data_IF_458363072827
#
_entry.id   IF_458363072827
#
_cell.length_a   1.000
_cell.length_b   1.000
_cell.length_c   1.000
_cell.angle_alpha   90.00
_cell.angle_beta   90.00
_cell.angle_gamma   90.00
#
_symmetry.space_group_name_H-M   'P 1'
#
loop_
_entity.id
_entity.type
_entity.pdbx_description
1 polymer ?
#
# COMPACT_ATOMS: atom_id res chain seq x y z
N UNK A 1 -17.26 -5.50 -25.35
CA UNK A 1 -16.90 -5.93 -24.19
C UNK A 1 -16.55 -5.37 -23.07
N UNK A 2 -17.77 -5.27 -21.77
CA UNK A 2 -17.63 -3.91 -20.84
C UNK A 2 -15.88 -5.16 -20.29
N UNK A 3 -14.75 -3.61 -19.60
CA UNK A 3 -13.68 -3.59 -19.31
C UNK A 3 -14.07 -4.41 -18.07
N UNK A 4 -13.43 -5.97 -17.34
CA UNK A 4 -13.34 -5.95 -15.78
C UNK A 4 -12.81 -5.26 -14.90
N UNK A 5 -13.16 -4.82 -14.05
CA UNK A 5 -12.68 -4.16 -12.71
C UNK A 5 -12.96 -4.73 -11.22
N UNK A 6 -11.70 -4.93 -10.29
CA UNK A 6 -12.01 -5.32 -9.13
C UNK A 6 -11.71 -4.17 -8.51
N UNK A 7 -12.37 -3.96 -7.11
CA UNK A 7 -11.46 -3.52 -6.18
C UNK A 7 -11.33 -4.82 -4.96
N UNK A 8 -10.02 -4.99 -4.55
CA UNK A 8 -9.78 -5.89 -3.39
C UNK A 8 -8.95 -4.71 -1.92
N UNK A 9 -9.80 -5.72 -0.73
CA UNK A 9 -9.29 -4.62 0.56
C UNK A 9 -7.62 -5.77 0.67
N UNK A 10 -6.58 -4.97 0.72
CA UNK A 10 -5.26 -5.59 1.15
C UNK A 10 -4.83 -5.78 2.22
N UNK A 11 -5.17 -4.63 2.40
CA UNK A 11 -5.00 -4.40 4.93
C UNK A 11 -6.17 -3.86 4.90
N UNK A 12 -6.66 -3.88 6.20
CA UNK A 12 -7.75 -3.30 6.82
C UNK A 12 -7.96 -3.17 8.29
N UNK A 13 -7.09 -1.93 8.94
CA UNK A 13 -7.10 -2.30 10.38
C UNK A 13 -6.07 -2.48 10.84
N UNK A 14 -5.03 -2.43 10.16
CA UNK A 14 -3.99 -3.37 10.43
C UNK A 14 -2.68 -2.66 10.98
N UNK A 15 -2.12 -2.95 11.88
CA UNK A 15 -0.71 -1.86 12.54
C UNK A 15 0.23 -2.08 11.52
N UNK A 16 0.57 -0.99 11.15
CA UNK A 16 2.18 -0.97 10.80
C UNK A 16 3.35 -0.60 11.61
N UNK A 17 3.96 -1.38 11.52
CA UNK A 17 4.96 -1.01 12.46
C UNK A 17 6.20 -1.56 11.90
N UNK A 18 7.31 -1.13 12.09
CA UNK A 18 9.08 -1.79 11.10
C UNK A 18 8.49 -1.74 9.73
N UNK A 19 9.16 -2.70 9.36
CA UNK A 19 9.18 -3.36 7.66
C UNK A 19 7.30 -4.30 7.60
N UNK A 20 7.09 -3.66 7.22
CA UNK A 20 5.71 -4.38 6.58
C UNK A 20 5.05 -4.37 5.31
N UNK A 21 4.18 -5.39 5.00
CA UNK A 21 3.59 -5.58 3.17
C UNK A 21 2.06 -5.60 3.47
N UNK A 22 1.17 -5.52 2.54
CA UNK A 22 0.09 -5.90 2.20
C UNK A 22 -0.04 -7.37 2.30
N UNK A 23 -1.38 -7.72 2.34
CA UNK A 23 -1.58 -8.80 1.39
C UNK A 23 -1.07 -9.25 -0.18
N UNK A 24 -0.44 -10.35 -0.62
CA UNK A 24 -0.10 -9.79 -2.00
C UNK A 24 -1.57 -10.07 -2.91
N UNK A 25 -1.35 -9.80 -3.88
CA UNK A 25 -2.57 -10.26 -5.20
C UNK A 25 -1.75 -10.93 -6.12
N UNK A 26 -2.72 -11.72 -6.93
CA UNK A 26 -2.25 -11.81 -8.43
C UNK A 26 -3.52 -11.24 -9.42
N UNK A 27 -2.49 -10.69 -10.12
CA UNK A 27 -3.66 -9.70 -10.96
C UNK A 27 -3.12 -9.56 -12.74
N UNK A 28 -2.93 -10.59 -13.28
CA UNK A 28 -1.96 -10.90 -13.87
C UNK A 28 -2.68 -10.52 -15.25
N UNK A 29 -4.55 -10.29 -14.87
CA UNK A 29 -5.26 -10.20 -16.02
C UNK A 29 -5.55 -8.45 -16.04
N UNK A 30 -4.97 -7.38 -15.02
CA UNK A 30 -4.94 -6.11 -15.17
C UNK A 30 -4.01 -5.47 -16.07
N UNK A 31 -4.43 -4.63 -16.50
CA UNK A 31 -3.00 -3.21 -17.11
C UNK A 31 -2.87 -2.19 -16.68
N UNK A 32 -4.13 -2.12 -15.27
CA UNK A 32 -3.61 -0.50 -14.56
C UNK A 32 -4.10 -1.01 -13.13
N UNK A 33 -3.00 -0.52 -12.36
CA UNK A 33 -3.59 -0.33 -11.10
C UNK A 33 -3.30 0.72 -10.16
N UNK A 34 -4.63 0.90 -9.06
CA UNK A 34 -4.14 2.13 -8.15
C UNK A 34 -4.55 1.84 -7.07
N UNK A 35 -3.73 1.96 -6.10
CA UNK A 35 -3.54 1.75 -4.88
C UNK A 35 -4.22 2.58 -4.16
N UNK A 36 -5.26 2.61 -3.34
CA UNK A 36 -5.27 3.96 -2.05
C UNK A 36 -4.71 3.57 -1.06
N UNK A 37 -4.21 4.54 0.07
CA UNK A 37 -3.73 4.27 1.19
C UNK A 37 -4.57 5.41 2.06
N UNK A 38 -5.02 4.45 3.33
CA UNK A 38 -5.54 5.72 4.14
C UNK A 38 -4.71 5.21 5.71
N UNK A 39 -4.72 6.64 6.22
CA UNK A 39 -4.40 6.10 7.61
C UNK A 39 -5.71 6.82 8.78
N UNK A 40 -5.77 5.25 9.65
CA UNK A 40 -6.89 5.50 10.42
C UNK A 40 -6.73 5.88 11.66
N UNK A 41 -6.21 6.14 12.33
CA UNK A 41 -5.08 6.66 13.63
C UNK A 41 -5.01 8.06 13.40
N UNK A 42 -5.91 8.77 14.72
CA UNK A 42 -4.90 10.22 15.26
C UNK A 42 -3.60 9.99 15.52
N UNK A 43 -2.53 11.17 14.83
CA UNK A 43 -1.33 11.33 14.89
C UNK A 43 -1.04 10.73 16.40
N UNK A 44 -0.04 10.37 16.83
CA UNK A 44 0.02 9.66 18.66
C UNK A 44 0.37 10.78 19.19
N UNK A 45 -0.35 11.18 20.34
CA UNK A 45 -0.11 12.10 21.43
C UNK A 45 1.52 12.52 21.98
N UNK A 46 2.16 11.71 21.34
CA UNK A 46 3.92 11.81 21.44
C UNK A 46 4.06 13.14 20.74
N UNK A 47 4.57 14.31 21.36
CA UNK A 47 5.45 15.36 20.77
C UNK A 47 6.10 15.02 19.42
N UNK A 48 6.48 14.12 19.07
CA UNK A 48 7.60 13.24 18.12
C UNK A 48 6.99 13.79 16.76
N UNK A 49 7.23 14.56 15.98
CA UNK A 49 6.62 13.82 14.50
C UNK A 49 6.74 12.66 13.78
N UNK A 50 5.61 12.10 14.17
CA UNK A 50 5.60 10.83 13.68
C UNK A 50 6.44 10.61 11.68
N UNK A 51 7.33 10.47 12.06
CA UNK A 51 7.72 9.74 9.90
C UNK A 51 6.66 9.48 9.44
N UNK A 52 6.23 9.86 8.68
CA UNK A 52 5.37 9.55 7.69
C UNK A 52 6.06 8.26 7.04
N UNK A 53 5.36 6.87 7.51
CA UNK A 53 6.08 5.59 6.59
C UNK A 53 6.26 6.09 5.15
N UNK A 54 7.34 5.82 4.62
CA UNK A 54 7.56 5.56 3.16
C UNK A 54 7.00 4.11 2.41
N UNK A 55 6.10 4.32 1.73
CA UNK A 55 5.66 3.39 1.08
C UNK A 55 5.94 3.08 -0.73
N UNK A 56 6.47 1.97 -1.16
CA UNK A 56 6.74 1.76 -2.29
C UNK A 56 5.67 0.01 -2.88
N UNK A 57 5.38 -0.26 -4.08
CA UNK A 57 4.99 -0.84 -5.19
C UNK A 57 6.38 -1.64 -5.04
N UNK A 58 5.75 -3.26 -4.96
CA UNK A 58 6.51 -3.66 -4.96
C UNK A 58 5.98 -5.29 -6.11
N UNK A 59 6.36 -5.98 -7.22
CA UNK A 59 6.38 -6.52 -7.99
C UNK A 59 6.54 -8.01 -7.93
N UNK A 60 6.10 -8.98 -8.06
CA UNK A 60 6.86 -10.43 -8.41
C UNK A 60 6.05 -11.36 -8.95
N UNK A 61 7.18 -12.27 -10.12
CA UNK A 61 6.80 -13.28 -11.26
C UNK A 61 5.68 -13.81 -10.56
N UNK A 62 6.48 -14.35 -9.06
CA UNK A 62 5.51 -16.01 -8.59
C UNK A 62 5.11 -15.87 -7.23
N UNK A 63 5.12 -14.53 -6.57
CA UNK A 63 4.53 -14.29 -5.33
C UNK A 63 4.94 -14.21 -4.33
N UNK A 64 6.56 -14.92 -4.29
CA UNK A 64 7.93 -15.37 -2.94
C UNK A 64 8.63 -14.27 -3.38
N UNK A 65 9.21 -13.85 -4.75
CA UNK A 65 10.40 -13.19 -4.67
C UNK A 65 10.32 -11.99 -5.33
N UNK A 66 10.43 -10.45 -4.54
CA UNK A 66 9.76 -9.25 -4.62
C UNK A 66 10.52 -8.03 -4.93
N UNK A 67 10.06 -7.40 -6.05
CA UNK A 67 11.48 -6.28 -6.55
C UNK A 67 10.60 -5.05 -6.35
N UNK A 68 11.13 -4.04 -6.38
CA UNK A 68 10.69 -2.91 -6.19
C UNK A 68 10.31 -2.58 -7.93
N UNK A 69 9.03 -1.95 -7.90
CA UNK A 69 8.43 -1.86 -9.29
C UNK A 69 8.97 0.18 -9.49
N UNK A 70 9.07 1.09 -8.33
CA UNK A 70 9.78 2.10 -8.91
C UNK A 70 8.64 3.10 -8.13
N UNK A 71 7.54 2.45 -8.19
CA UNK A 71 6.19 3.84 -7.29
C UNK A 71 6.51 3.94 -6.30
N UNK A 72 6.82 4.87 -5.81
CA UNK A 72 7.00 5.21 -4.15
C UNK A 72 6.02 6.38 -3.62
N UNK A 73 5.68 6.33 -2.56
CA UNK A 73 4.80 7.64 -1.93
C UNK A 73 4.89 7.60 -0.23
N UNK A 74 3.99 8.33 -0.08
CA UNK A 74 4.03 8.68 2.18
C UNK A 74 2.35 8.20 2.24
N UNK A 75 2.65 7.46 3.19
CA UNK A 75 1.13 7.51 3.65
C UNK A 75 0.99 8.92 4.51
N UNK A 76 -0.33 9.50 4.23
CA UNK A 76 -0.75 10.83 4.78
C UNK A 76 -0.81 11.01 6.16
N UNK A 77 -0.37 12.28 6.22
CA UNK A 77 -0.40 12.80 8.04
C UNK A 77 -1.85 12.81 8.75
N UNK A 78 -2.67 12.92 8.11
CA UNK A 78 -3.68 13.25 8.65
C UNK A 78 -4.67 12.01 8.97
N UNK A 79 -5.66 12.02 9.67
CA UNK A 79 -6.67 11.02 10.12
C UNK A 79 -7.25 10.80 8.81
N UNK A 80 -8.04 9.80 8.57
CA UNK A 80 -8.45 9.25 7.44
C UNK A 80 -8.45 10.23 6.17
N UNK A 81 -7.13 10.86 5.68
CA UNK A 81 -6.64 11.56 4.99
C UNK A 81 -5.89 9.85 3.81
N UNK A 82 -6.26 10.15 2.68
CA UNK A 82 -6.47 9.05 1.58
C UNK A 82 -4.69 9.57 0.63
N UNK A 83 -3.58 8.80 0.50
CA UNK A 83 -3.12 8.52 -0.83
C UNK A 83 -3.17 7.95 -1.50
N UNK A 84 -2.99 7.89 -3.31
CA UNK A 84 -3.21 7.10 -4.04
C UNK A 84 -1.94 6.74 -4.66
N UNK A 85 -1.36 5.87 -5.42
CA UNK A 85 -0.19 5.02 -6.08
C UNK A 85 -0.70 4.74 -7.32
N UNK A 86 -0.62 5.32 -8.52
CA UNK A 86 -0.68 4.49 -9.92
C UNK A 86 0.39 3.51 -10.85
N UNK A 87 0.11 2.91 -10.86
CA UNK A 87 0.75 1.38 -11.58
C UNK A 87 0.70 0.45 -12.83
N UNK A 88 1.25 0.58 -13.53
CA UNK A 88 1.12 -0.18 -14.68
C UNK A 88 2.50 -1.32 -14.75
N UNK A 89 2.29 -2.01 -16.28
CA UNK A 89 3.15 -3.08 -16.38
C UNK A 89 3.66 -4.13 -15.24
N UNK A 90 3.25 -4.12 -14.26
CA UNK A 90 3.63 -5.10 -13.26
C UNK A 90 3.60 -6.09 -12.97
N UNK A 91 3.17 -6.79 -14.22
CA UNK A 91 3.06 -8.46 -14.59
C UNK A 91 1.87 -8.77 -14.09
N UNK A 92 2.46 -9.68 -12.99
CA UNK A 92 1.53 -10.86 -12.29
C UNK A 92 1.01 -10.29 -10.99
N UNK A 93 2.05 -10.36 -9.62
CA UNK A 93 1.47 -9.94 -8.59
C UNK A 93 2.28 -8.62 -8.01
N UNK A 94 1.19 -8.20 -7.26
CA UNK A 94 1.34 -6.68 -7.01
C UNK A 94 1.35 -6.64 -5.14
N UNK A 95 2.15 -6.00 -4.21
CA UNK A 95 1.48 -5.81 -2.94
C UNK A 95 2.10 -4.22 -2.63
N UNK A 96 2.06 -3.29 -1.60
CA UNK A 96 2.71 -2.41 -0.94
C UNK A 96 3.63 -2.52 0.02
N UNK A 97 4.85 -2.49 0.26
CA UNK A 97 5.61 -2.33 1.50
C UNK A 97 6.13 -1.06 1.96
N UNK A 98 5.54 -0.68 3.28
CA UNK A 98 5.90 0.48 4.14
C UNK A 98 6.85 -0.16 4.99
N UNK A 99 7.66 1.08 5.34
CA UNK A 99 8.56 1.53 6.26
C UNK A 99 8.36 2.28 7.32
N UNK A 100 8.25 2.03 8.32
CA UNK A 100 7.58 2.75 9.86
C UNK A 100 8.69 2.54 10.44
N UNK A 101 9.46 4.02 11.71
CA UNK A 101 10.50 3.95 12.02
C UNK A 101 10.33 3.45 13.39
N UNK A 102 11.31 3.39 14.01
CA UNK A 102 11.32 2.28 15.24
C UNK A 102 10.23 3.25 16.52
N UNK A 103 9.61 2.64 16.98
CA UNK A 103 8.95 2.90 17.90
C UNK A 103 7.70 3.74 17.45
N UNK A 104 7.41 3.93 16.23
CA UNK A 104 6.18 4.51 15.67
C UNK A 104 4.97 3.72 15.26
N UNK A 105 3.74 3.31 14.97
CA UNK A 105 3.00 3.07 14.61
C UNK A 105 2.09 3.68 13.59
N UNK A 106 1.13 3.07 12.68
CA UNK A 106 -0.19 3.56 11.99
C UNK A 106 -0.83 2.17 11.97
N UNK A 107 -2.23 2.76 11.53
CA UNK A 107 -3.53 1.94 11.90
C UNK A 107 -3.41 2.26 10.56
N UNK A 108 -3.78 1.27 9.39
CA UNK A 108 -4.01 1.61 7.80
C UNK A 108 -5.26 1.02 7.26
N UNK A 109 -5.35 1.62 6.22
CA UNK A 109 -6.79 0.37 5.14
C UNK A 109 -6.13 1.15 3.99
N UNK A 110 -5.43 -0.60 3.38
CA UNK A 110 -5.17 -0.04 2.03
C UNK A 110 -6.28 -0.86 1.11
N UNK A 111 -6.44 -0.67 -0.08
CA UNK A 111 -7.37 -0.51 -1.46
C UNK A 111 -6.71 -0.56 -2.23
N UNK A 112 -6.92 -2.05 -2.92
CA UNK A 112 -6.27 -2.00 -4.67
C UNK A 112 -7.74 -2.40 -5.92
N UNK A 113 -7.25 -1.06 -6.60
CA UNK A 113 -8.42 -1.21 -7.40
C UNK A 113 -7.76 -1.41 -8.65
N UNK A 114 -7.91 -2.31 -9.34
CA UNK A 114 -7.85 -2.91 -10.63
C UNK A 114 -8.86 -3.16 -12.18
N UNK A 115 -8.07 -2.73 -13.24
CA UNK A 115 -8.82 -2.49 -14.50
C UNK A 115 -7.83 -3.12 -15.65
#
# INVERSE_FOLDING_TARGET
MLRETSTIVVARNERWEGVCATEPVECGWATEAIFFLRRLDARSHQNTPSSLPEVRVEISPDGMHWLPEGTTGRLPADTDATTAMRVRHFGNWLRVVGEVAAGDSCLVLVTLHLK
#
